data_IF_425088553350
#
_entry.id   IF_425088553350
#
_cell.length_a   1.000
_cell.length_b   1.000
_cell.length_c   1.000
_cell.angle_alpha   90.00
_cell.angle_beta   90.00
_cell.angle_gamma   90.00
#
_symmetry.space_group_name_H-M   'P 1'
#
loop_
_entity.id
_entity.type
_entity.pdbx_description
1 polymer ?
#
# COMPACT_ATOMS: atom_id res chain seq x y z
N UNK A 1 11.96 -23.16 -1.95
CA UNK A 1 11.98 -21.88 -1.13
C UNK A 1 11.28 -20.60 -1.79
N UNK A 2 12.06 -20.33 -3.07
CA UNK A 2 11.93 -19.13 -3.71
C UNK A 2 10.64 -18.74 -4.66
N UNK A 3 9.79 -19.55 -5.02
CA UNK A 3 8.78 -19.48 -5.67
C UNK A 3 7.53 -19.50 -4.23
N UNK A 4 7.56 -20.33 -3.65
CA UNK A 4 6.62 -19.92 -2.69
C UNK A 4 7.15 -18.36 -1.86
N UNK A 5 7.94 -17.92 -1.77
CA UNK A 5 8.27 -16.49 -1.18
C UNK A 5 7.56 -15.82 -2.08
N UNK A 6 7.94 -15.65 -3.14
CA UNK A 6 7.11 -15.16 -4.27
C UNK A 6 6.05 -14.40 -4.59
N UNK A 7 5.52 -16.23 -4.24
CA UNK A 7 4.00 -16.14 -4.74
C UNK A 7 3.24 -15.34 -3.09
N UNK A 8 4.25 -15.39 -2.20
CA UNK A 8 3.41 -14.60 -0.60
C UNK A 8 3.58 -13.58 -0.83
N UNK A 9 4.74 -12.87 -1.57
CA UNK A 9 4.89 -11.68 -1.72
C UNK A 9 4.05 -11.14 -2.58
N UNK A 10 3.80 -11.32 -3.63
CA UNK A 10 3.06 -11.30 -4.48
C UNK A 10 1.65 -11.34 -4.29
N UNK A 11 0.78 -12.33 -3.42
CA UNK A 11 -0.48 -12.04 -3.21
C UNK A 11 -0.17 -10.90 -1.92
N UNK A 12 0.74 -10.60 -1.13
CA UNK A 12 0.36 -9.57 -0.12
C UNK A 12 0.28 -8.32 -0.86
N UNK A 13 1.01 -8.07 -2.15
CA UNK A 13 0.71 -6.68 -2.43
C UNK A 13 -0.29 -6.91 -3.18
N UNK A 14 -0.99 -7.92 -4.00
CA UNK A 14 -2.44 -7.76 -4.86
C UNK A 14 -3.38 -7.86 -3.58
N UNK A 15 -3.10 -7.97 -2.02
CA UNK A 15 -4.35 -7.69 -1.26
C UNK A 15 -4.19 -6.39 -1.12
N UNK A 16 -3.06 -5.40 -1.21
CA UNK A 16 -2.54 -4.27 -1.18
C UNK A 16 -3.67 -3.49 -1.90
N UNK A 17 -3.00 -3.53 -3.07
CA UNK A 17 -3.93 -3.09 -4.21
C UNK A 17 -5.05 -2.97 -4.12
N UNK A 18 -5.31 -4.09 -4.47
CA UNK A 18 -6.87 -4.51 -3.89
C UNK A 18 -7.73 -3.50 -2.58
N UNK A 19 -7.45 -3.80 -1.99
CA UNK A 19 -7.62 -2.95 -0.86
C UNK A 19 -7.89 -1.40 -0.66
N UNK A 20 -6.81 -1.00 -1.57
CA UNK A 20 -5.76 0.66 -1.81
C UNK A 20 -7.87 1.25 -2.86
N UNK A 21 -7.60 -0.08 -3.90
CA UNK A 21 -8.41 0.24 -5.12
C UNK A 21 -10.16 0.24 -3.99
N UNK A 22 -10.30 -0.71 -3.70
CA UNK A 22 -11.62 -0.81 -3.03
C UNK A 22 -12.23 0.93 -1.79
N UNK A 23 -10.89 1.14 -1.56
CA UNK A 23 -10.52 2.25 -0.55
C UNK A 23 -10.95 3.52 -1.03
N UNK A 24 -10.40 3.61 -2.59
CA UNK A 24 -10.45 4.85 -3.36
C UNK A 24 -11.90 4.69 -4.16
N UNK A 25 -12.51 3.62 -4.18
CA UNK A 25 -13.63 3.26 -4.82
C UNK A 25 -15.09 3.97 -3.58
N UNK A 26 -14.67 3.42 -2.34
CA UNK A 26 -15.59 3.99 -1.86
C UNK A 26 -15.40 5.35 -1.07
N UNK A 27 -13.94 5.84 -1.59
CA UNK A 27 -14.10 7.98 -1.28
C UNK A 27 -14.77 8.22 -2.66
N UNK A 28 -14.80 7.91 -3.84
CA UNK A 28 -15.14 7.86 -5.08
C UNK A 28 -17.35 8.12 -4.91
N UNK A 29 -17.45 6.74 -4.06
CA UNK A 29 -18.80 6.85 -3.71
C UNK A 29 -19.59 7.72 -3.17
N UNK A 30 -18.64 8.01 -2.04
CA UNK A 30 -18.90 9.15 -1.42
C UNK A 30 -19.29 10.09 -1.65
N UNK A 31 -18.27 10.82 -2.22
CA UNK A 31 -17.90 12.15 -3.17
C UNK A 31 -19.07 12.25 -4.18
N UNK A 32 -19.12 11.05 -4.69
CA UNK A 32 -20.67 11.44 -5.70
C UNK A 32 -22.06 11.40 -5.08
N UNK A 33 -22.43 10.09 -3.63
CA UNK A 33 -23.46 10.12 -2.84
C UNK A 33 -23.66 11.87 -2.41
N UNK A 34 -22.88 12.53 -2.04
CA UNK A 34 -23.38 14.13 -1.63
C UNK A 34 -22.61 15.05 -2.50
N UNK A 35 -22.80 14.76 -4.07
CA UNK A 35 -22.97 15.67 -5.26
C UNK A 35 -21.43 16.64 -5.20
N UNK A 36 -20.35 16.02 -4.62
CA UNK A 36 -19.15 16.76 -4.49
C UNK A 36 -18.53 16.19 -6.25
N UNK A 37 -18.72 15.58 -6.66
CA UNK A 37 -18.29 15.06 -7.98
C UNK A 37 -16.92 14.89 -8.01
N UNK A 38 -16.24 14.15 -9.15
CA UNK A 38 -15.02 13.47 -9.59
C UNK A 38 -13.71 14.20 -9.40
N UNK A 39 -13.97 15.70 -8.92
CA UNK A 39 -12.74 16.50 -9.12
C UNK A 39 -12.36 16.45 -7.28
N UNK A 40 -13.36 16.25 -6.41
CA UNK A 40 -12.96 16.58 -4.93
C UNK A 40 -12.13 15.58 -4.11
N UNK A 41 -11.66 14.45 -5.27
CA UNK A 41 -10.52 13.17 -4.72
C UNK A 41 -8.93 14.15 -4.71
N UNK A 42 -9.11 15.04 -5.65
CA UNK A 42 -7.90 15.84 -5.83
C UNK A 42 -7.59 16.75 -4.70
N UNK A 43 -8.78 17.11 -4.11
CA UNK A 43 -8.83 18.11 -2.51
C UNK A 43 -8.62 17.35 -1.69
N UNK A 44 -9.91 15.91 -1.59
CA UNK A 44 -9.21 15.44 -0.61
C UNK A 44 -7.73 14.78 -0.20
N UNK A 45 -7.30 14.42 -1.21
CA UNK A 45 -5.84 13.69 -1.37
C UNK A 45 -4.78 15.23 -0.69
N UNK A 46 -5.30 16.26 -0.84
CA UNK A 46 -3.93 17.48 -0.80
C UNK A 46 -4.34 17.61 1.35
N UNK A 47 -5.42 16.70 1.82
CA UNK A 47 -5.87 17.20 3.18
C UNK A 47 -4.94 15.68 3.75
N UNK A 48 -5.18 14.31 3.33
CA UNK A 48 -5.05 13.34 3.52
C UNK A 48 -3.43 13.44 3.94
N UNK A 49 -2.31 13.93 3.34
CA UNK A 49 -1.16 14.11 3.86
C UNK A 49 -0.93 15.43 3.19
N UNK A 50 -0.68 16.53 4.42
CA UNK A 50 -1.21 18.02 4.21
C UNK A 50 0.51 18.58 4.12
N UNK A 51 1.15 18.03 4.89
CA UNK A 51 2.19 18.80 5.09
C UNK A 51 3.51 18.13 4.21
N UNK A 52 4.16 19.10 4.17
CA UNK A 52 5.75 17.99 3.22
C UNK A 52 6.22 17.28 4.64
N UNK A 53 6.22 17.29 5.89
CA UNK A 53 6.85 16.30 6.60
C UNK A 53 5.74 14.76 7.11
N UNK A 54 4.71 15.13 6.87
CA UNK A 54 3.75 14.23 6.59
C UNK A 54 3.75 13.25 5.40
N UNK A 55 4.64 14.06 4.14
CA UNK A 55 4.49 13.33 3.36
C UNK A 55 5.95 12.71 3.01
N UNK A 56 6.96 12.99 3.40
CA UNK A 56 8.18 12.63 3.82
C UNK A 56 8.30 11.39 4.84
N UNK A 57 7.55 11.47 5.70
CA UNK A 57 7.31 10.24 6.81
C UNK A 57 6.52 9.39 6.20
N UNK A 58 5.83 9.26 5.48
CA UNK A 58 4.86 8.66 5.07
C UNK A 58 5.55 7.45 3.40
N UNK A 59 6.69 8.37 2.84
CA UNK A 59 7.64 7.70 2.13
C UNK A 59 8.40 7.11 2.45
N UNK A 60 8.93 7.62 4.01
CA UNK A 60 10.24 6.97 4.65
C UNK A 60 9.76 5.26 5.25
N UNK A 61 8.42 5.59 5.63
CA UNK A 61 7.61 4.26 6.25
C UNK A 61 7.50 3.39 5.61
N UNK A 62 6.87 3.52 3.66
CA UNK A 62 7.25 2.77 2.41
C UNK A 62 7.46 2.19 2.08
N UNK A 63 9.69 3.11 2.45
CA UNK A 63 10.17 2.33 2.13
C UNK A 63 10.51 1.33 2.95
N UNK A 64 10.66 1.44 3.78
CA UNK A 64 10.89 0.28 5.10
C UNK A 64 9.98 -0.53 4.93
N UNK A 65 9.16 -0.90 4.71
CA UNK A 65 8.08 -1.74 4.09
C UNK A 65 8.54 -2.26 2.83
N UNK A 66 8.76 -1.79 1.48
CA UNK A 66 9.12 -2.75 0.29
C UNK A 66 10.48 -2.60 0.18
N UNK A 67 11.42 -1.83 1.05
CA UNK A 67 13.02 -2.31 0.47
C UNK A 67 13.50 -3.87 1.31
N UNK A 68 12.72 -4.43 2.54
CA UNK A 68 13.02 -6.08 2.26
C UNK A 68 12.70 -6.85 1.92
N UNK A 69 11.04 -6.67 1.24
CA UNK A 69 10.69 -7.51 0.43
C UNK A 69 11.06 -7.66 -0.17
N UNK A 70 11.59 -6.08 -1.47
CA UNK A 70 12.36 -6.45 -2.68
C UNK A 70 13.99 -7.29 -2.95
N UNK A 71 14.14 -7.51 -1.34
CA UNK A 71 15.38 -7.53 -1.31
C UNK A 71 15.20 -8.88 -0.91
N UNK A 72 14.13 -9.67 -0.27
CA UNK A 72 13.71 -11.06 -0.25
C UNK A 72 13.27 -11.33 -1.26
N UNK A 73 12.24 -10.76 -1.97
CA UNK A 73 12.19 -11.04 -3.74
C UNK A 73 13.26 -11.57 -4.45
N UNK A 74 14.43 -10.75 -4.12
CA UNK A 74 15.43 -10.51 -5.46
C UNK A 74 16.47 -12.53 -4.48
N UNK A 75 16.92 -12.25 -3.68
CA UNK A 75 18.09 -13.25 -2.98
C UNK A 75 16.91 -14.33 -2.92
N UNK A 76 15.64 -14.85 -2.35
CA UNK A 76 15.07 -15.61 -2.55
C UNK A 76 15.23 -16.19 -0.80
N UNK A 77 15.65 -15.94 -0.22
CA UNK A 77 15.75 -15.96 1.24
C UNK A 77 15.42 -15.22 2.20
N UNK A 78 14.25 -15.73 2.05
CA UNK A 78 13.01 -15.11 3.68
C UNK A 78 14.29 -16.32 4.89
N UNK A 79 14.61 -15.33 5.64
CA UNK A 79 14.74 -16.12 7.46
C UNK A 79 13.63 -16.54 7.84
N UNK A 80 13.49 -17.86 8.02
CA UNK A 80 12.06 -18.06 8.77
C UNK A 80 11.63 -17.54 9.40
N UNK A 81 10.43 -17.18 9.22
CA UNK A 81 9.83 -16.37 9.99
C UNK A 81 9.33 -16.91 11.32
N UNK A 82 10.12 -16.95 12.53
CA UNK A 82 9.78 -17.75 13.71
C UNK A 82 8.47 -17.67 14.24
N UNK A 83 7.47 -17.32 13.74
CA UNK A 83 6.12 -18.00 13.71
C UNK A 83 5.47 -18.77 12.90
N UNK A 84 6.58 -19.15 12.10
CA UNK A 84 5.67 -20.61 11.34
C UNK A 84 6.62 -21.82 12.09
N UNK A 85 7.18 -21.83 13.27
CA UNK A 85 7.04 -23.07 14.14
C UNK A 85 5.92 -23.36 14.98
#
# INVERSE_FOLDING_TARGET
MKKKTRKLILKKYAVIVLLSALGLLYLYLIDWMFGYGLNNISFIMNYLVYSTSEKLSAAAMLCCMIIPDIIHFITGNQSERGAER
#
